data_IF_061101796348
#
_entry.id   IF_061101796348
#
_cell.length_a   1.000
_cell.length_b   1.000
_cell.length_c   1.000
_cell.angle_alpha   90.00
_cell.angle_beta   90.00
_cell.angle_gamma   90.00
#
_symmetry.space_group_name_H-M   'P 1'
#
loop_
_entity.id
_entity.type
_entity.pdbx_description
1 polymer ?
#
# COMPACT_ATOMS: atom_id res chain seq x y z
N UNK A 1 24.79 -1.03 42.74
CA UNK A 1 23.01 -0.97 42.48
C UNK A 1 22.80 0.57 42.06
N UNK A 2 23.40 1.76 42.76
CA UNK A 2 22.89 2.54 42.29
C UNK A 2 22.84 3.19 40.74
N UNK A 3 24.46 2.72 40.13
CA UNK A 3 24.80 3.29 38.78
C UNK A 3 24.19 2.24 38.07
N UNK A 4 23.69 1.03 38.09
CA UNK A 4 22.75 0.25 37.05
C UNK A 4 21.50 0.71 37.23
N UNK A 5 21.08 1.30 37.97
CA UNK A 5 19.46 1.81 38.23
C UNK A 5 19.82 3.14 36.91
N UNK A 6 20.78 4.08 37.42
CA UNK A 6 20.60 5.19 36.52
C UNK A 6 21.35 4.63 35.08
N UNK A 7 21.93 4.28 34.34
CA UNK A 7 22.46 3.11 33.51
C UNK A 7 20.99 2.74 32.52
N UNK A 8 20.14 1.57 33.57
CA UNK A 8 19.18 1.14 32.85
C UNK A 8 17.98 2.60 32.24
N UNK A 9 17.53 3.50 33.40
CA UNK A 9 16.81 4.61 32.68
C UNK A 9 17.35 5.43 31.95
N UNK A 10 18.69 5.54 31.18
CA UNK A 10 19.00 6.08 30.28
C UNK A 10 18.70 5.69 28.85
N UNK A 11 19.10 3.90 29.50
CA UNK A 11 18.85 3.07 28.15
C UNK A 11 17.55 3.74 27.75
N UNK A 12 16.51 3.23 28.63
CA UNK A 12 14.96 3.65 28.44
C UNK A 12 14.42 4.74 27.80
N UNK A 13 15.44 5.82 28.59
CA UNK A 13 14.64 7.10 27.68
C UNK A 13 15.51 7.35 26.47
N UNK A 14 16.71 6.50 26.08
CA UNK A 14 17.24 6.72 24.47
C UNK A 14 16.20 5.84 23.76
N UNK A 15 15.58 4.61 24.05
CA UNK A 15 14.82 3.51 23.46
C UNK A 15 13.49 4.13 22.69
N UNK A 16 13.16 5.04 23.80
CA UNK A 16 11.35 6.09 23.95
C UNK A 16 11.56 6.91 22.83
N UNK A 17 13.19 7.81 22.92
CA UNK A 17 13.32 8.77 22.00
C UNK A 17 13.42 8.18 20.80
N UNK A 18 14.14 7.06 20.36
CA UNK A 18 14.36 6.29 19.33
C UNK A 18 12.88 5.66 18.98
N UNK A 19 12.14 5.18 19.21
CA UNK A 19 10.32 5.03 18.98
C UNK A 19 9.74 6.40 18.54
N UNK A 20 9.87 7.52 19.34
CA UNK A 20 9.28 8.93 19.13
C UNK A 20 9.64 9.39 17.82
N UNK A 21 11.51 9.42 17.64
CA UNK A 21 11.57 9.36 15.98
C UNK A 21 11.16 8.39 14.91
N UNK A 22 10.91 7.26 15.25
CA UNK A 22 10.91 6.65 14.48
C UNK A 22 8.88 6.55 13.96
N UNK A 23 8.11 6.75 14.91
CA UNK A 23 6.76 7.50 14.92
C UNK A 23 6.35 8.87 14.14
N UNK A 24 7.14 9.45 14.58
CA UNK A 24 6.77 11.67 14.16
C UNK A 24 8.39 11.98 13.11
N UNK A 25 9.16 10.92 13.08
CA UNK A 25 10.16 11.56 12.02
C UNK A 25 10.29 12.05 10.54
N UNK A 26 9.17 11.60 10.12
CA UNK A 26 8.34 12.05 8.91
C UNK A 26 8.38 13.37 8.76
N UNK A 27 8.00 14.24 9.91
CA UNK A 27 7.63 15.43 10.14
C UNK A 27 8.83 16.12 9.40
N UNK A 28 10.09 15.86 9.97
CA UNK A 28 11.58 16.13 10.29
C UNK A 28 12.05 15.98 9.07
N UNK A 29 12.12 14.87 8.30
CA UNK A 29 12.46 14.69 6.81
C UNK A 29 11.86 14.88 5.98
N UNK A 30 10.54 15.95 5.33
CA UNK A 30 9.68 16.27 4.50
C UNK A 30 10.41 17.67 4.69
N UNK A 31 10.20 18.18 3.39
CA UNK A 31 9.98 19.76 3.74
C UNK A 31 8.76 19.99 3.28
N UNK A 32 8.76 21.71 3.01
CA UNK A 32 6.97 22.10 3.11
C UNK A 32 6.45 21.41 1.56
N UNK A 33 7.43 21.36 0.71
CA UNK A 33 7.03 21.26 -0.61
C UNK A 33 6.83 19.39 -0.58
N UNK A 34 7.45 18.27 -0.28
CA UNK A 34 7.15 17.63 -0.17
C UNK A 34 5.68 16.85 0.47
N UNK A 35 5.60 17.98 1.53
CA UNK A 35 4.06 17.66 2.33
C UNK A 35 3.19 18.02 1.43
N UNK A 36 3.18 19.01 0.35
CA UNK A 36 2.33 19.75 -0.27
C UNK A 36 1.76 18.66 -1.26
N UNK A 37 3.04 18.25 -2.04
CA UNK A 37 2.90 17.04 -3.45
C UNK A 37 2.08 15.72 -2.40
N UNK A 38 2.51 15.20 -1.26
CA UNK A 38 1.57 14.00 -0.90
C UNK A 38 0.01 14.83 -0.35
N UNK A 39 -0.16 16.11 -0.06
CA UNK A 39 -1.65 16.18 0.04
C UNK A 39 -2.15 16.52 -1.12
N UNK A 40 -1.78 16.82 -2.34
CA UNK A 40 -2.23 17.14 -3.48
C UNK A 40 -2.60 15.32 -4.21
N UNK A 41 -2.03 14.94 -4.07
CA UNK A 41 -1.66 13.29 -4.52
C UNK A 41 -3.05 12.34 -3.63
N UNK A 42 -2.86 12.72 -2.63
CA UNK A 42 -3.80 11.92 -1.81
C UNK A 42 -5.54 12.44 -1.85
N UNK A 43 -5.26 13.99 -2.32
CA UNK A 43 -6.79 14.54 -1.98
C UNK A 43 -7.09 14.31 -3.77
N UNK A 44 -6.08 14.67 -4.46
CA UNK A 44 -6.82 14.31 -5.72
C UNK A 44 -7.12 12.98 -6.39
N UNK A 45 -7.13 11.90 -5.37
CA UNK A 45 -7.19 10.58 -5.59
C UNK A 45 -8.91 10.18 -5.87
N UNK A 46 -9.40 9.41 -6.92
CA UNK A 46 -10.47 9.07 -6.62
C UNK A 46 -10.88 8.59 -5.86
N UNK A 47 -12.11 8.19 -5.53
CA UNK A 47 -12.41 7.38 -4.66
C UNK A 47 -12.60 5.87 -5.12
N UNK A 48 -12.92 4.75 -4.84
CA UNK A 48 -12.50 3.33 -5.57
C UNK A 48 -14.27 2.95 -5.53
N UNK A 49 -14.87 2.72 -6.13
CA UNK A 49 -16.49 1.56 -6.40
C UNK A 49 -16.31 0.94 -5.19
N UNK A 50 -16.95 0.76 -4.59
CA UNK A 50 -17.45 -0.21 -2.97
C UNK A 50 -17.45 -1.66 -3.35
N UNK A 51 -17.79 -2.21 -4.97
CA UNK A 51 -17.53 -3.71 -5.15
C UNK A 51 -15.46 -3.69 -4.85
N UNK A 52 -15.01 -3.22 -5.56
CA UNK A 52 -13.84 -3.00 -5.38
C UNK A 52 -13.12 -3.22 -4.34
N UNK A 53 -13.58 -2.18 -3.51
CA UNK A 53 -12.83 -2.20 -2.25
C UNK A 53 -13.28 -3.36 -1.04
N UNK A 54 -14.59 -3.83 -1.25
CA UNK A 54 -14.85 -4.98 -0.55
C UNK A 54 -14.21 -6.31 -1.10
N UNK A 55 -13.88 -6.14 -2.36
CA UNK A 55 -13.33 -7.49 -3.19
C UNK A 55 -11.65 -7.69 -2.70
N UNK A 56 -11.02 -6.29 -2.48
CA UNK A 56 -9.35 -6.19 -1.77
C UNK A 56 -9.54 -6.19 -0.50
N UNK A 57 -10.66 -5.70 0.21
CA UNK A 57 -10.68 -6.32 1.89
C UNK A 57 -10.77 -7.57 2.40
N UNK A 58 -11.56 -8.32 1.05
CA UNK A 58 -11.50 -9.63 0.91
C UNK A 58 -10.71 -10.32 0.80
N UNK A 59 -9.56 -10.13 -0.25
CA UNK A 59 -8.70 -10.86 -0.44
C UNK A 59 -7.28 -10.61 0.27
N UNK A 60 -7.47 -9.63 1.25
CA UNK A 60 -6.71 -9.26 1.82
C UNK A 60 -7.05 -8.82 3.23
N UNK A 61 -7.88 -9.71 3.90
CA UNK A 61 -8.05 -9.29 5.19
C UNK A 61 -7.69 -8.32 6.56
N UNK A 62 -7.12 -8.32 6.24
CA UNK A 62 -6.00 -7.08 7.52
C UNK A 62 -5.70 -5.66 6.74
N UNK A 63 -5.58 -5.66 5.29
CA UNK A 63 -5.75 -4.06 4.81
C UNK A 63 -6.09 -3.25 5.27
N UNK A 64 -6.90 -3.32 6.08
CA UNK A 64 -7.51 -1.98 6.76
C UNK A 64 -7.00 -2.14 8.43
N UNK A 65 -6.31 -2.70 8.57
CA UNK A 65 -5.71 -2.95 10.39
C UNK A 65 -4.15 -3.10 10.05
N UNK A 66 -3.51 -3.36 9.22
CA UNK A 66 -2.13 -2.93 8.84
C UNK A 66 -1.71 -1.11 8.73
N UNK A 67 -0.44 -1.71 9.59
CA UNK A 67 0.07 -0.08 9.71
C UNK A 67 1.66 -0.64 9.11
N UNK A 68 2.48 -0.16 8.90
CA UNK A 68 3.95 -0.70 8.77
C UNK A 68 4.63 -0.83 10.15
N UNK A 69 4.13 -0.90 11.07
CA UNK A 69 4.97 -1.70 12.71
C UNK A 69 4.80 -2.95 12.75
N UNK A 70 3.68 -3.25 12.04
CA UNK A 70 3.03 -4.59 12.08
C UNK A 70 4.01 -5.52 10.86
N UNK A 71 4.20 -4.87 10.15
CA UNK A 71 5.30 -5.38 9.11
C UNK A 71 6.90 -5.44 9.09
N UNK A 72 7.40 -4.43 9.63
CA UNK A 72 8.84 -4.26 10.89
C UNK A 72 8.83 -5.15 11.76
N UNK A 73 7.87 -5.71 12.70
CA UNK A 73 7.65 -6.52 13.68
C UNK A 73 7.67 -8.21 12.80
N UNK A 74 6.77 -8.30 11.73
CA UNK A 74 6.49 -9.50 11.30
C UNK A 74 8.12 -9.84 10.57
N UNK A 75 8.80 -8.91 9.99
CA UNK A 75 9.98 -9.23 9.12
C UNK A 75 11.17 -9.55 9.98
N UNK A 76 10.89 -9.12 11.18
CA UNK A 76 12.13 -9.67 12.55
C UNK A 76 11.55 -11.23 12.64
N UNK A 77 10.35 -11.27 13.09
CA UNK A 77 10.06 -12.73 13.10
C UNK A 77 10.02 -13.81 12.44
N UNK A 78 10.37 -13.58 10.76
CA UNK A 78 10.32 -14.20 9.86
C UNK A 78 9.56 -14.38 8.95
N UNK A 79 8.03 -14.26 9.70
CA UNK A 79 6.19 -14.40 9.18
C UNK A 79 6.24 -14.04 7.63
N UNK A 80 6.39 -14.38 6.39
CA UNK A 80 5.91 -14.06 4.90
C UNK A 80 4.55 -13.45 5.42
N UNK A 81 4.67 -11.76 5.36
CA UNK A 81 3.00 -11.81 4.57
C UNK A 81 3.44 -10.78 3.02
N UNK A 82 2.14 -11.11 2.58
CA UNK A 82 1.91 -10.26 1.04
C UNK A 82 2.33 -8.94 1.30
N UNK A 83 2.91 -8.46 0.15
CA UNK A 83 3.50 -7.06 0.73
C UNK A 83 2.19 -5.88 0.86
N UNK A 84 1.18 -6.64 -0.33
CA UNK A 84 -0.35 -5.77 -0.36
C UNK A 84 -0.78 -6.03 0.75
N UNK A 85 -0.84 -6.12 2.06
CA UNK A 85 -1.67 -6.65 2.91
C UNK A 85 -1.36 -5.03 3.74
N UNK A 86 -0.92 -3.79 3.28
CA UNK A 86 -0.56 -2.59 3.61
C UNK A 86 -0.69 -1.48 2.50
N UNK A 87 -1.58 -1.22 1.93
CA UNK A 87 -1.94 0.08 1.37
C UNK A 87 -0.98 1.49 1.32
N UNK A 88 -0.88 2.05 2.83
CA UNK A 88 0.03 2.95 2.99
C UNK A 88 1.50 2.98 2.70
N UNK A 89 1.50 1.90 2.78
CA UNK A 89 2.56 1.16 2.44
C UNK A 89 3.22 0.73 1.00
N UNK A 90 2.56 0.48 -0.10
CA UNK A 90 2.37 0.77 -1.20
C UNK A 90 2.64 2.32 -1.81
N UNK A 91 1.65 2.82 -1.20
CA UNK A 91 1.59 4.26 -1.51
C UNK A 91 3.27 5.25 -0.99
N UNK A 92 3.41 5.32 0.21
CA UNK A 92 4.54 5.42 0.54
C UNK A 92 5.70 4.87 -0.72
N UNK A 93 6.04 3.90 -0.99
CA UNK A 93 6.81 3.22 -1.72
C UNK A 93 6.63 3.92 -3.39
N UNK A 94 4.98 4.63 -3.59
CA UNK A 94 5.06 5.26 -4.88
C UNK A 94 5.72 6.46 -5.05
N UNK A 95 5.22 7.35 -3.64
CA UNK A 95 5.14 8.56 -3.58
C UNK A 95 6.77 8.80 -3.41
N UNK A 96 7.52 8.00 -2.99
CA UNK A 96 8.82 8.28 -2.14
C UNK A 96 10.01 8.62 -3.39
N UNK A 97 9.69 7.93 -5.11
CA UNK A 97 11.00 8.00 -6.01
C UNK A 97 10.50 9.44 -6.56
N UNK A 98 9.28 10.26 -6.34
CA UNK A 98 8.80 11.05 -6.96
C UNK A 98 8.93 12.95 -5.94
N UNK A 99 9.44 12.80 -4.58
CA UNK A 99 9.69 13.70 -3.47
C UNK A 99 11.20 14.06 -3.61
N UNK A 100 11.93 15.45 -3.68
CA UNK A 100 13.03 15.96 -3.32
C UNK A 100 13.15 15.33 -1.86
N UNK A 101 14.24 14.41 -1.87
CA UNK A 101 15.41 14.32 -0.20
C UNK A 101 15.82 13.41 -1.06
N UNK A 102 17.75 13.99 -1.12
CA UNK A 102 18.53 13.63 -1.47
C UNK A 102 18.95 12.61 -0.08
N UNK A 103 20.00 11.14 -0.76
CA UNK A 103 20.18 10.50 -0.40
C UNK A 103 19.35 9.29 0.54
N UNK A 104 18.18 9.32 -0.33
CA UNK A 104 16.75 8.05 0.23
C UNK A 104 17.60 6.37 0.66
N UNK A 105 17.41 6.98 2.34
CA UNK A 105 17.79 5.50 3.10
C UNK A 105 16.72 4.93 3.39
N UNK A 106 16.50 3.50 3.37
CA UNK A 106 15.50 2.54 4.33
C UNK A 106 14.54 3.14 5.04
N UNK A 107 15.42 3.96 5.96
CA UNK A 107 15.03 4.61 7.18
C UNK A 107 13.84 5.55 6.59
N UNK A 108 14.56 6.49 6.06
CA UNK A 108 13.59 7.40 4.72
C UNK A 108 12.42 7.08 4.40
N UNK A 109 12.15 5.70 3.62
CA UNK A 109 11.11 5.06 3.41
C UNK A 109 10.23 4.80 4.69
N UNK A 110 10.54 4.22 5.46
CA UNK A 110 9.96 3.84 7.10
C UNK A 110 9.19 5.10 7.38
N UNK A 111 9.57 5.99 7.92
CA UNK A 111 9.37 7.47 8.19
C UNK A 111 8.53 8.32 7.53
N UNK A 112 8.85 8.05 5.66
CA UNK A 112 7.47 8.53 5.34
C UNK A 112 5.85 7.83 5.27
N UNK A 113 6.26 6.59 5.53
CA UNK A 113 5.22 5.51 5.77
C UNK A 113 4.41 5.81 6.60
N UNK A 114 5.11 6.51 7.86
CA UNK A 114 4.50 6.70 9.07
C UNK A 114 3.51 7.54 8.91
N UNK A 115 4.17 8.80 8.28
CA UNK A 115 3.99 10.45 8.41
C UNK A 115 2.58 10.06 6.98
N UNK A 116 2.55 8.98 6.14
CA UNK A 116 1.03 8.83 5.56
C UNK A 116 0.41 8.76 6.82
N UNK A 117 0.69 7.21 7.06
CA UNK A 117 -0.80 6.17 7.75
C UNK A 117 -1.22 7.17 8.84
N UNK A 118 -0.43 8.28 9.42
CA UNK A 118 -0.92 9.50 10.46
C UNK A 118 -1.80 10.21 10.06
N UNK A 119 -1.80 10.26 8.69
CA UNK A 119 -2.65 11.99 8.12
C UNK A 119 -3.34 11.18 7.33
N UNK A 120 -3.44 9.76 6.93
CA UNK A 120 -4.52 9.39 5.66
C UNK A 120 -5.05 7.87 6.08
N UNK A 121 -6.12 7.24 5.99
CA UNK A 121 -6.80 6.09 6.43
C UNK A 121 -5.96 4.69 4.88
N UNK A 122 -5.97 3.63 5.59
CA UNK A 122 -5.69 2.14 4.58
C UNK A 122 -6.04 2.76 3.12
N UNK A 123 -7.85 3.40 3.61
CA UNK A 123 -8.53 3.20 2.40
C UNK A 123 -8.14 4.00 1.42
N UNK A 124 -7.89 5.71 1.72
CA UNK A 124 -7.09 6.56 1.01
C UNK A 124 -5.89 6.14 0.06
N UNK A 125 -4.78 5.30 1.16
CA UNK A 125 -4.14 4.93 -0.02
C UNK A 125 -4.13 4.15 -0.58
N UNK A 126 -4.99 3.18 -0.45
CA UNK A 126 -5.94 2.27 -1.42
C UNK A 126 -6.58 3.10 -2.39
N UNK A 127 -7.04 3.79 -2.60
CA UNK A 127 -7.68 5.28 -3.61
C UNK A 127 -6.44 5.51 -4.08
N UNK A 128 -5.83 6.18 -3.55
CA UNK A 128 -4.51 6.79 -4.46
C UNK A 128 -3.72 5.62 -5.14
N UNK A 129 -3.46 4.45 -4.73
CA UNK A 129 -3.15 3.15 -5.25
C UNK A 129 -3.77 2.98 -6.48
N UNK A 130 -4.77 2.96 -6.72
CA UNK A 130 -5.49 2.08 -7.74
C UNK A 130 -6.39 3.08 -8.52
N UNK A 131 -6.23 4.88 -7.77
CA UNK A 131 -7.23 5.45 -9.06
C UNK A 131 -5.52 6.36 -9.85
N UNK A 132 -4.46 6.22 -9.03
CA UNK A 132 -3.39 7.01 -10.12
C UNK A 132 -2.53 5.60 -10.68
N UNK A 133 -2.22 4.61 -10.62
CA UNK A 133 -2.21 3.24 -11.19
C UNK A 133 -1.87 3.43 -12.74
N UNK A 134 -0.69 3.13 -13.18
CA UNK A 134 -0.98 3.23 -14.87
C UNK A 134 -0.98 1.54 -15.33
N UNK A 135 -2.72 1.16 -15.69
CA UNK A 135 -2.67 -0.09 -16.06
C UNK A 135 -1.84 -0.99 -17.57
N UNK A 136 -0.86 -0.11 -17.99
CA UNK A 136 -0.37 -0.35 -19.50
C UNK A 136 -1.41 0.54 -20.35
N UNK A 137 -0.63 1.02 -21.53
CA UNK A 137 -1.17 1.72 -22.27
C UNK A 137 -2.37 2.74 -22.10
N UNK A 138 -1.48 3.82 -21.13
CA UNK A 138 -2.47 4.41 -20.42
C UNK A 138 -3.75 4.87 -20.17
N UNK A 139 -3.77 3.26 -19.48
CA UNK A 139 -5.00 3.25 -18.20
C UNK A 139 -4.77 3.38 -17.26
N UNK A 140 -4.60 4.93 -17.08
CA UNK A 140 -4.78 5.50 -15.60
C UNK A 140 -5.90 5.16 -14.57
N UNK A 141 -5.89 4.23 -13.73
CA UNK A 141 -7.12 4.18 -12.78
C UNK A 141 -7.64 3.34 -13.02
N UNK A 142 -8.57 2.54 -12.35
CA UNK A 142 -9.48 1.22 -12.18
C UNK A 142 -10.40 1.61 -13.38
N UNK A 143 -10.80 2.42 -13.10
CA UNK A 143 -12.30 3.19 -14.48
C UNK A 143 -11.83 3.05 -15.86
N UNK A 144 -10.35 3.47 -15.94
CA UNK A 144 -9.75 3.50 -17.77
C UNK A 144 -9.72 1.88 -18.21
N UNK A 145 -9.25 1.25 -16.88
CA UNK A 145 -8.38 -0.28 -17.14
C UNK A 145 -10.17 -1.28 -17.18
N UNK A 146 -11.21 -1.00 -16.43
CA UNK A 146 -12.52 -1.66 -16.65
C UNK A 146 -12.82 -1.34 -18.25
N UNK A 147 -13.25 0.22 -18.43
CA UNK A 147 -13.48 0.20 -20.07
C UNK A 147 -12.62 -0.44 -20.85
N UNK A 148 -11.34 -0.74 -20.40
CA UNK A 148 -10.34 -0.70 -21.66
C UNK A 148 -10.21 -2.11 -21.77
N UNK A 149 -10.21 -3.04 -20.08
CA UNK A 149 -10.26 -4.41 -20.86
C UNK A 149 -11.48 -4.88 -20.79
N UNK A 150 -12.97 -4.75 -20.19
CA UNK A 150 -13.76 -5.59 -20.12
C UNK A 150 -15.03 -4.76 -20.68
N UNK A 151 -14.82 -3.62 -21.36
CA UNK A 151 -15.60 -2.62 -21.55
C UNK A 151 -17.23 -2.57 -20.72
N UNK A 152 -16.81 -2.15 -19.33
CA UNK A 152 -17.77 -2.14 -18.47
C UNK A 152 -17.30 -0.70 -17.50
N UNK A 153 -17.91 -0.17 -16.95
CA UNK A 153 -17.72 0.98 -15.50
C UNK A 153 -17.21 0.05 -14.39
N UNK A 154 -16.47 0.15 -13.20
CA UNK A 154 -15.78 0.09 -12.54
C UNK A 154 -16.23 -0.73 -11.62
N UNK A 155 -17.63 -0.19 -11.19
CA UNK A 155 -18.79 -0.84 -10.23
C UNK A 155 -20.05 -2.20 -10.29
N UNK A 156 -19.22 -2.41 -11.81
CA UNK A 156 -19.98 -3.50 -12.73
C UNK A 156 -19.07 -4.58 -12.70
N UNK A 157 -17.82 -4.52 -12.20
CA UNK A 157 -16.68 -5.71 -12.79
C UNK A 157 -16.91 -6.49 -11.57
N UNK A 158 -17.18 -7.88 -11.99
CA UNK A 158 -16.90 -8.95 -11.45
C UNK A 158 -15.76 -9.48 -10.73
N UNK A 159 -15.87 -10.61 -9.51
CA UNK A 159 -14.62 -10.66 -8.60
C UNK A 159 -13.89 -11.66 -9.55
N UNK A 160 -14.25 -12.52 -10.79
CA UNK A 160 -12.84 -12.74 -11.59
C UNK A 160 -12.14 -11.33 -12.19
N UNK A 161 -13.06 -10.87 -12.81
CA UNK A 161 -11.93 -9.20 -13.33
C UNK A 161 -11.51 -8.32 -12.72
N UNK A 162 -12.16 -7.94 -11.44
CA UNK A 162 -11.36 -7.39 -10.24
C UNK A 162 -10.18 -8.03 -9.67
N UNK A 163 -9.75 -9.59 -9.79
CA UNK A 163 -8.78 -10.94 -9.46
C UNK A 163 -8.00 -10.21 -10.50
N UNK A 164 -8.17 -9.83 -11.91
CA UNK A 164 -7.27 -9.79 -13.28
C UNK A 164 -6.43 -8.62 -12.99
N UNK A 165 -7.53 -7.41 -12.43
CA UNK A 165 -6.80 -5.78 -12.49
C UNK A 165 -6.05 -5.99 -11.24
N UNK A 166 -6.43 -6.95 -10.20
CA UNK A 166 -5.11 -7.05 -9.48
C UNK A 166 -3.68 -7.79 -9.61
N UNK A 167 -4.17 -8.85 -10.76
CA UNK A 167 -3.06 -9.16 -11.09
C UNK A 167 -2.29 -8.87 -12.08
N UNK A 168 -3.03 -7.54 -12.66
CA UNK A 168 -2.07 -6.39 -13.42
C UNK A 168 -1.39 -5.04 -12.42
N UNK A 169 -2.15 -4.71 -11.25
CA UNK A 169 -1.86 -4.49 -10.23
C UNK A 169 -0.32 -4.66 -9.96
N UNK A 170 -0.45 -5.92 -9.57
CA UNK A 170 0.99 -6.64 -8.87
C UNK A 170 2.01 -6.71 -9.57
N UNK A 171 1.90 -7.50 -11.15
CA UNK A 171 3.19 -6.58 -12.07
C UNK A 171 2.63 -6.88 -13.69
N UNK A 172 2.75 -5.74 -13.92
CA UNK A 172 1.53 -5.23 -15.02
C UNK A 172 2.36 -6.00 -15.93
N UNK A 173 4.00 -5.81 -16.90
CA UNK A 173 4.32 -6.59 -17.15
C UNK A 173 3.48 -7.89 -17.76
N UNK A 174 3.83 -8.53 -16.72
CA UNK A 174 4.08 -10.65 -16.77
C UNK A 174 2.35 -10.77 -16.80
N UNK A 175 1.29 -9.94 -15.94
CA UNK A 175 -0.25 -10.08 -16.25
C UNK A 175 -0.92 -9.36 -16.80
N UNK A 176 -0.11 -8.98 -18.00
CA UNK A 176 -0.74 -8.42 -19.52
C UNK A 176 -1.38 -9.32 -19.95
N UNK A 177 -2.41 -9.46 -20.67
CA UNK A 177 -3.51 -10.44 -21.07
C UNK A 177 -3.36 -10.54 -22.49
N UNK A 178 -2.90 -9.52 -23.22
CA UNK A 178 -2.63 -9.49 -24.47
C UNK A 178 -1.33 -10.12 -25.11
N UNK A 179 -0.25 -9.95 -23.77
CA UNK A 179 1.15 -10.51 -24.00
C UNK A 179 1.33 -11.78 -23.30
N UNK A 180 0.64 -12.23 -22.32
CA UNK A 180 0.50 -13.52 -21.20
C UNK A 180 -0.80 -13.85 -20.88
N UNK A 181 -1.52 -14.27 -22.00
CA UNK A 181 -2.93 -14.67 -21.38
C UNK A 181 -3.29 -15.59 -20.41
N UNK A 182 -2.29 -16.92 -20.46
CA UNK A 182 -2.73 -17.93 -19.82
C UNK A 182 -2.42 -17.71 -18.39
N UNK A 183 -1.21 -16.81 -18.03
CA UNK A 183 -0.42 -16.25 -16.77
C UNK A 183 -1.66 -15.39 -16.34
N UNK A 184 -2.27 -14.29 -16.83
CA UNK A 184 -3.54 -13.75 -16.81
C UNK A 184 -4.32 -14.42 -16.20
N UNK A 185 -4.82 -15.48 -16.72
CA UNK A 185 -5.96 -16.16 -16.38
C UNK A 185 -5.98 -16.73 -15.17
N UNK A 186 -5.08 -17.39 -15.07
CA UNK A 186 -3.79 -17.62 -14.41
C UNK A 186 -4.13 -17.12 -12.70
N UNK A 187 -3.58 -16.12 -12.43
CA UNK A 187 -3.34 -15.19 -11.52
C UNK A 187 -4.77 -14.61 -11.57
N UNK A 188 -5.06 -14.13 -12.03
CA UNK A 188 -6.87 -14.14 -12.01
C UNK A 188 -7.89 -15.10 -11.16
N UNK A 189 -7.53 -15.76 -11.59
CA UNK A 189 -8.42 -17.48 -10.95
C UNK A 189 -7.77 -17.34 -9.98
N UNK A 190 -6.72 -17.42 -9.00
CA UNK A 190 -5.92 -17.40 -7.45
C UNK A 190 -6.79 -16.30 -6.86
N UNK A 191 -6.61 -15.01 -7.53
CA UNK A 191 -7.51 -14.12 -6.86
C UNK A 191 -8.68 -14.22 -6.16
N UNK A 192 -9.41 -14.77 -7.07
CA UNK A 192 -10.52 -15.06 -7.33
C UNK A 192 -10.84 -15.87 -6.79
N UNK A 193 -10.30 -16.90 -6.11
CA UNK A 193 -9.98 -18.21 -4.95
C UNK A 193 -10.06 -17.79 -3.86
N UNK A 194 -8.88 -16.94 -3.76
CA UNK A 194 -8.70 -16.62 -2.28
C UNK A 194 -10.20 -15.70 -2.04
N UNK A 195 -10.63 -14.95 -2.25
CA UNK A 195 -11.86 -14.04 -2.42
C UNK A 195 -13.00 -14.90 -1.64
N UNK A 196 -12.98 -16.00 -2.69
CA UNK A 196 -14.32 -16.86 -2.22
C UNK A 196 -13.85 -17.76 -1.23
N UNK A 197 -12.27 -18.20 -0.86
CA UNK A 197 -11.68 -18.99 0.42
C UNK A 197 -12.59 -17.76 1.73
N UNK A 198 -11.83 -16.35 1.67
CA UNK A 198 -12.17 -15.97 2.63
C UNK A 198 -13.54 -14.92 3.15
N UNK A 199 -14.31 -15.66 2.04
CA UNK A 199 -15.79 -15.73 2.51
C UNK A 199 -16.57 -16.52 3.03
N UNK A 200 -16.26 -17.80 3.00
CA UNK A 200 -16.76 -18.42 3.82
C UNK A 200 -15.80 -19.20 5.65
N UNK A 201 -14.91 -17.95 5.88
CA UNK A 201 -14.47 -17.59 6.87
C UNK A 201 -15.49 -16.96 8.04
#
# INVERSE_FOLDING_TARGET
MKYLKRFLLFIITLLILLLLYLEFGGIYILNTDNKREIVWYMRSSKKLPGNFVNFYNTVYPNSTLQNSWNFYIKSITHSNLPANECPCRQTGNRIMPILDIQNKSTLDYFLLIRYIEQNYSQEDCLNFNFSNFDFLNNNKGIEQVSRSVFNKQAEELQPLEMGEILALYNNPRKSNRYRNPEYTKERATYFYNLYLNNLKK
#
